data_IF_129277691104
#
_entry.id   IF_129277691104
#
_cell.length_a   1.000
_cell.length_b   1.000
_cell.length_c   1.000
_cell.angle_alpha   90.00
_cell.angle_beta   90.00
_cell.angle_gamma   90.00
#
_symmetry.space_group_name_H-M   'P 1'
#
loop_
_entity.id
_entity.type
_entity.pdbx_description
1 polymer ?
#
# COMPACT_ATOMS: atom_id res chain seq x y z
N UNK A 1 15.24 -14.11 11.99
CA UNK A 1 14.34 -13.16 12.11
C UNK A 1 15.08 -11.61 12.44
N UNK A 2 14.21 -10.50 11.72
CA UNK A 2 15.00 -9.34 11.82
C UNK A 2 15.41 -8.70 13.08
N UNK A 3 16.49 -7.77 13.63
CA UNK A 3 16.27 -7.52 14.52
C UNK A 3 15.13 -6.70 15.17
N UNK A 4 14.83 -5.79 14.01
CA UNK A 4 13.27 -4.94 14.29
C UNK A 4 12.62 -4.94 13.05
N UNK A 5 11.34 -5.13 13.37
CA UNK A 5 10.22 -5.10 12.62
C UNK A 5 9.95 -4.29 11.10
N UNK A 6 11.08 -2.85 11.07
CA UNK A 6 11.70 -1.89 10.21
C UNK A 6 12.85 -2.03 9.44
N UNK A 7 13.31 -3.37 10.04
CA UNK A 7 14.92 -3.79 8.95
C UNK A 7 14.16 -4.34 7.54
N UNK A 8 14.96 -4.17 6.78
CA UNK A 8 14.60 -4.70 5.10
C UNK A 8 15.01 -6.63 5.15
N UNK A 9 14.08 -6.68 4.26
CA UNK A 9 13.46 -6.69 2.94
C UNK A 9 12.03 -6.24 3.44
N UNK A 10 11.49 -4.71 2.93
CA UNK A 10 10.04 -4.32 3.39
C UNK A 10 9.20 -4.84 2.48
N UNK A 11 7.79 -5.17 3.27
CA UNK A 11 6.58 -5.07 2.19
C UNK A 11 5.81 -4.13 2.36
N UNK A 12 5.29 -3.67 1.86
CA UNK A 12 4.25 -2.95 2.13
C UNK A 12 2.54 -3.23 1.80
N UNK A 13 1.87 -3.64 2.68
CA UNK A 13 0.55 -3.89 3.16
C UNK A 13 -0.64 -2.67 2.93
N UNK A 14 -1.57 -3.02 2.03
CA UNK A 14 -2.76 -1.34 2.23
C UNK A 14 -4.05 -2.75 2.97
N UNK A 15 -4.09 -1.98 3.74
CA UNK A 15 -4.92 -2.48 5.22
C UNK A 15 -6.36 -1.85 4.78
N UNK A 16 -6.27 -0.46 4.34
CA UNK A 16 -7.79 0.21 4.80
C UNK A 16 -7.53 1.57 3.43
N UNK A 17 -8.57 1.67 2.28
CA UNK A 17 -9.02 2.48 2.34
C UNK A 17 -10.60 3.31 2.33
N UNK A 18 -10.43 4.53 2.51
CA UNK A 18 -11.68 5.02 3.35
C UNK A 18 -11.62 6.44 2.62
N UNK A 19 -12.86 6.66 2.65
CA UNK A 19 -13.90 8.05 1.66
C UNK A 19 -13.74 9.21 3.26
N UNK A 20 -13.73 8.19 4.20
CA UNK A 20 -14.25 8.63 5.90
C UNK A 20 -12.78 8.49 6.60
N UNK A 21 -12.68 8.81 7.67
CA UNK A 21 -11.59 9.05 8.51
C UNK A 21 -11.08 7.04 8.99
N UNK A 22 -9.71 6.94 9.39
CA UNK A 22 -9.62 5.75 9.61
C UNK A 22 -9.03 6.21 10.61
N UNK A 23 -9.36 5.14 12.01
CA UNK A 23 -9.07 5.56 13.28
C UNK A 23 -8.08 4.12 13.80
N UNK A 24 -7.03 4.31 14.54
CA UNK A 24 -6.08 4.00 15.63
C UNK A 24 -6.65 4.40 16.91
N UNK A 25 -7.31 3.08 17.60
CA UNK A 25 -8.10 3.50 18.16
C UNK A 25 -7.19 3.44 19.75
N UNK A 26 -5.85 2.79 19.67
CA UNK A 26 -5.12 2.86 21.18
C UNK A 26 -5.14 4.33 21.61
N UNK A 27 -5.21 4.47 22.89
CA UNK A 27 -4.97 6.16 23.79
C UNK A 27 -3.99 6.10 24.42
N UNK A 28 -3.64 6.69 24.35
CA UNK A 28 -2.03 7.26 25.85
C UNK A 28 -1.32 6.81 24.55
N UNK A 29 -0.92 6.04 23.58
CA UNK A 29 -0.02 6.12 22.40
C UNK A 29 0.42 6.70 21.98
N UNK A 30 1.91 7.08 21.72
CA UNK A 30 2.34 8.39 21.14
C UNK A 30 3.07 7.77 20.00
N UNK A 31 3.07 8.04 18.80
CA UNK A 31 3.48 8.10 17.73
C UNK A 31 4.31 9.30 17.01
N UNK A 32 4.99 8.71 16.61
CA UNK A 32 6.27 9.80 15.57
C UNK A 32 5.62 9.82 14.54
N UNK A 33 4.97 11.22 14.05
CA UNK A 33 4.41 11.47 12.59
C UNK A 33 5.14 11.98 12.00
N UNK A 34 5.81 11.81 10.33
CA UNK A 34 6.50 12.83 9.84
C UNK A 34 6.05 12.69 8.59
N UNK A 35 7.08 13.63 7.73
CA UNK A 35 6.62 13.55 6.12
C UNK A 35 7.83 15.14 5.95
N UNK A 36 8.22 14.93 4.53
CA UNK A 36 8.81 15.81 4.29
C UNK A 36 10.50 16.17 4.96
N UNK A 37 10.85 15.14 5.44
CA UNK A 37 11.88 15.57 6.65
C UNK A 37 11.54 16.25 7.89
N UNK A 38 10.04 16.37 8.16
CA UNK A 38 9.57 17.07 9.34
C UNK A 38 8.65 16.24 10.24
N UNK A 39 8.51 16.09 11.36
CA UNK A 39 8.04 15.20 12.67
C UNK A 39 7.77 15.96 13.47
N UNK A 40 6.19 15.27 14.16
CA UNK A 40 5.97 15.61 15.27
C UNK A 40 5.44 14.59 15.87
N UNK A 41 5.36 14.81 17.16
CA UNK A 41 4.73 13.72 17.98
C UNK A 41 3.16 13.85 18.03
N UNK A 42 2.43 12.80 18.29
CA UNK A 42 0.60 12.87 18.16
C UNK A 42 0.65 11.83 19.21
N UNK A 43 -0.74 12.11 20.24
CA UNK A 43 -1.02 11.20 20.59
C UNK A 43 -2.62 10.42 21.00
N UNK A 44 -2.85 9.46 20.75
CA UNK A 44 -3.57 8.68 20.43
C UNK A 44 -4.92 8.48 21.48
N UNK A 45 -6.00 7.99 20.86
CA UNK A 45 -6.38 7.78 19.75
C UNK A 45 -6.10 8.62 17.97
N UNK A 46 -5.86 8.27 17.31
CA UNK A 46 -5.56 8.78 16.30
C UNK A 46 -6.53 8.82 14.85
N UNK A 47 -6.63 10.26 14.15
CA UNK A 47 -8.14 9.91 13.15
C UNK A 47 -7.05 10.58 11.92
N UNK A 48 -7.15 9.40 11.00
CA UNK A 48 -6.44 9.61 9.36
C UNK A 48 -7.60 10.07 8.18
N UNK A 49 -7.94 11.56 8.34
CA UNK A 49 -8.63 11.61 7.29
C UNK A 49 -8.18 12.00 6.05
N UNK A 50 -8.98 12.48 4.71
CA UNK A 50 -8.64 13.27 3.91
C UNK A 50 -9.53 14.52 4.23
N UNK A 51 -8.84 15.42 4.36
CA UNK A 51 -9.46 16.90 3.93
C UNK A 51 -9.96 16.79 2.96
N UNK A 52 -11.75 16.88 2.48
CA UNK A 52 -11.89 17.40 1.55
C UNK A 52 -11.58 17.92 0.35
N UNK A 53 -10.90 17.51 -0.16
CA UNK A 53 -10.15 17.94 -1.78
C UNK A 53 -10.97 19.48 -2.30
N UNK A 54 -10.21 20.69 -1.36
CA UNK A 54 -10.43 21.77 -1.55
C UNK A 54 -10.01 22.04 -2.72
N UNK A 55 -10.90 22.30 -3.62
CA UNK A 55 -10.88 22.53 -5.23
C UNK A 55 -10.51 21.16 -6.43
N UNK A 56 -11.63 20.67 -7.22
CA UNK A 56 -10.97 19.19 -8.13
C UNK A 56 -9.44 20.41 -9.02
N UNK A 57 -8.75 19.65 -9.05
CA UNK A 57 -7.52 20.09 -9.82
C UNK A 57 -7.58 19.50 -11.39
N UNK A 58 -7.11 19.79 -12.19
CA UNK A 58 -7.30 19.32 -13.70
C UNK A 58 -5.57 19.53 -14.35
N UNK A 59 -5.16 18.03 -14.67
CA UNK A 59 -3.50 17.66 -14.94
C UNK A 59 -3.85 18.68 -16.07
N UNK A 60 -3.22 19.19 -16.60
CA UNK A 60 -2.81 19.81 -17.68
C UNK A 60 -1.75 19.01 -18.61
N UNK A 61 -0.94 18.40 -18.34
CA UNK A 61 0.57 17.82 -18.77
C UNK A 61 1.50 17.09 -17.04
N UNK A 62 2.49 16.34 -17.74
CA UNK A 62 3.57 16.26 -16.99
C UNK A 62 4.70 16.04 -18.18
N UNK A 63 6.05 16.87 -17.56
CA UNK A 63 7.10 17.12 -18.15
C UNK A 63 8.42 16.01 -17.74
N UNK A 64 9.45 15.77 -18.04
CA UNK A 64 10.52 15.32 -17.73
C UNK A 64 12.02 16.72 -17.46
N UNK A 65 11.58 17.71 -18.23
CA UNK A 65 11.92 18.60 -18.20
C UNK A 65 11.09 20.00 -17.10
N UNK A 66 11.78 20.26 -16.03
CA UNK A 66 11.58 21.19 -15.07
C UNK A 66 10.99 22.43 -15.78
N UNK A 67 11.43 23.29 -16.44
CA UNK A 67 11.56 24.49 -17.56
C UNK A 67 10.97 24.25 -18.35
N UNK A 68 10.29 23.46 -18.65
CA UNK A 68 9.42 23.06 -19.60
C UNK A 68 7.96 22.76 -18.48
N UNK A 69 8.19 22.25 -17.57
CA UNK A 69 6.81 22.08 -16.74
C UNK A 69 6.44 23.89 -15.68
N UNK A 70 7.67 24.66 -15.71
CA UNK A 70 7.44 26.05 -15.43
C UNK A 70 7.12 26.82 -16.48
N UNK A 71 7.35 26.75 -17.43
CA UNK A 71 6.76 27.42 -19.04
C UNK A 71 5.18 27.23 -18.95
N UNK A 72 4.63 25.89 -18.66
CA UNK A 72 3.76 25.26 -18.94
C UNK A 72 2.38 26.34 -17.78
N UNK A 73 3.09 25.59 -16.15
CA UNK A 73 2.52 26.31 -15.23
C UNK A 73 2.12 28.10 -15.03
N UNK A 74 3.43 28.55 -15.90
CA UNK A 74 3.26 30.60 -15.87
C UNK A 74 2.10 30.61 -17.02
N UNK A 75 2.11 29.75 -18.43
CA UNK A 75 1.20 29.87 -18.81
C UNK A 75 0.26 29.79 -18.78
N UNK A 76 -0.73 29.10 -17.52
CA UNK A 76 -2.05 28.98 -16.86
C UNK A 76 -1.95 29.74 -16.19
N UNK A 77 -1.22 30.72 -15.33
CA UNK A 77 -1.17 31.47 -14.09
C UNK A 77 -1.36 33.08 -15.21
N UNK A 78 -0.86 33.20 -16.17
CA UNK A 78 -1.29 34.28 -17.34
C UNK A 78 -2.54 34.57 -17.62
N UNK A 79 -3.07 32.90 -17.73
CA UNK A 79 -4.43 32.92 -18.23
C UNK A 79 -5.55 33.26 -17.45
N UNK A 80 -5.70 32.42 -16.64
CA UNK A 80 -6.29 32.65 -15.25
C UNK A 80 -6.43 33.61 -14.14
N UNK A 81 -4.79 34.04 -13.80
CA UNK A 81 -4.75 34.98 -12.96
C UNK A 81 -4.54 34.35 -11.51
N UNK A 82 -5.25 35.38 -10.45
CA UNK A 82 -5.32 34.86 -8.97
C UNK A 82 -6.62 34.22 -8.91
N UNK A 83 -7.58 33.77 -9.41
CA UNK A 83 -8.09 32.82 -9.63
C UNK A 83 -7.72 31.10 -9.79
N UNK A 84 -6.74 31.31 -9.80
CA UNK A 84 -6.03 29.62 -10.01
C UNK A 84 -5.33 29.23 -9.39
N UNK A 85 -5.17 28.37 -8.33
CA UNK A 85 -4.27 27.91 -8.10
C UNK A 85 -3.41 26.40 -8.69
N UNK A 86 -1.99 27.21 -9.24
CA UNK A 86 -1.37 26.47 -10.09
C UNK A 86 -0.49 25.29 -9.67
N UNK A 87 -0.42 24.15 -9.26
CA UNK A 87 0.52 23.26 -8.94
C UNK A 87 1.92 22.43 -9.77
N UNK A 88 3.19 22.61 -9.25
CA UNK A 88 3.65 22.12 -9.87
C UNK A 88 4.67 20.80 -9.10
N UNK A 89 4.32 19.57 -9.10
CA UNK A 89 4.36 18.34 -8.71
C UNK A 89 5.44 17.99 -8.91
N UNK A 90 6.84 17.16 -8.38
CA UNK A 90 7.88 16.29 -8.68
C UNK A 90 7.58 15.32 -8.51
N UNK A 91 7.42 13.94 -9.19
CA UNK A 91 7.14 12.93 -9.15
C UNK A 91 8.24 12.06 -8.81
N UNK A 92 8.41 11.27 -8.03
CA UNK A 92 8.93 10.00 -8.00
C UNK A 92 9.87 9.51 -9.12
N UNK A 93 9.10 9.77 -10.15
CA UNK A 93 9.68 9.14 -11.74
C UNK A 93 10.54 10.08 -12.30
N UNK A 94 10.48 11.38 -11.63
CA UNK A 94 11.14 12.63 -12.06
C UNK A 94 10.70 13.09 -13.20
N UNK A 95 9.22 13.15 -13.56
CA UNK A 95 8.35 13.93 -14.02
C UNK A 95 7.61 14.83 -13.38
N UNK A 96 7.48 16.09 -13.35
CA UNK A 96 7.05 17.33 -12.96
C UNK A 96 5.23 17.58 -13.43
N UNK A 97 4.49 17.24 -12.94
CA UNK A 97 3.07 16.99 -13.34
C UNK A 97 2.65 18.93 -13.11
N UNK A 98 2.24 19.29 -13.71
CA UNK A 98 1.61 20.42 -13.50
C UNK A 98 0.08 20.34 -13.72
N UNK A 99 -0.70 20.85 -12.16
CA UNK A 99 -2.36 21.00 -12.23
C UNK A 99 -2.37 22.46 -11.86
N UNK A 100 -3.97 22.61 -12.00
CA UNK A 100 -4.88 23.82 -11.97
C UNK A 100 -5.72 23.26 -10.93
N UNK A 101 -6.33 24.19 -9.83
CA UNK A 101 -7.42 24.49 -9.62
C UNK A 101 -8.05 25.77 -9.43
N UNK A 102 -9.42 26.05 -9.39
CA UNK A 102 -10.00 26.99 -9.31
C UNK A 102 -10.25 27.39 -8.24
N UNK A 103 -9.37 28.57 -6.87
CA UNK A 103 -10.13 28.86 -5.63
C UNK A 103 -11.66 29.66 -5.91
N UNK A 104 -11.45 30.58 -6.71
CA UNK A 104 -12.70 31.56 -7.65
C UNK A 104 -13.27 31.18 -8.96
N UNK A 105 -14.42 31.73 -9.55
CA UNK A 105 -15.02 31.77 -10.91
C UNK A 105 -14.33 30.78 -11.51
N UNK A 106 -14.48 29.30 -11.29
CA UNK A 106 -14.09 27.96 -11.97
C UNK A 106 -14.56 28.35 -13.54
N UNK A 107 -14.07 27.85 -14.47
CA UNK A 107 -14.68 28.09 -15.62
C UNK A 107 -16.27 26.92 -16.06
N UNK A 108 -16.96 26.79 -16.29
CA UNK A 108 -18.00 25.64 -16.50
C UNK A 108 -17.17 24.96 -17.25
N UNK A 109 -16.27 24.92 -17.90
CA UNK A 109 -15.80 23.74 -18.54
C UNK A 109 -14.32 23.58 -18.73
N UNK A 110 -13.44 23.52 -17.33
CA UNK A 110 -12.00 23.80 -17.48
C UNK A 110 -11.35 22.36 -18.69
N UNK A 111 -11.79 21.70 -18.92
CA UNK A 111 -10.73 21.26 -19.89
C UNK A 111 -10.74 21.95 -21.55
N UNK A 112 -11.70 22.11 -21.87
CA UNK A 112 -12.34 22.69 -22.76
C UNK A 112 -11.20 24.07 -22.83
N UNK A 113 -11.14 25.01 -21.64
CA UNK A 113 -10.23 26.23 -21.44
C UNK A 113 -8.74 25.75 -21.75
N UNK A 114 -8.35 24.76 -20.95
CA UNK A 114 -6.80 24.15 -21.22
C UNK A 114 -6.40 23.71 -22.71
N UNK A 115 -7.51 23.51 -22.87
CA UNK A 115 -7.41 22.51 -24.82
C UNK A 115 -6.80 24.00 -25.50
N UNK A 116 -7.70 24.86 -25.29
CA UNK A 116 -7.51 26.41 -25.87
C UNK A 116 -6.33 26.78 -25.75
N UNK A 117 -5.18 26.21 -24.29
CA UNK A 117 -4.24 27.15 -24.29
C UNK A 117 -3.38 25.91 -24.47
N UNK A 118 -3.46 25.01 -25.66
CA UNK A 118 -2.88 23.85 -25.85
C UNK A 118 -1.99 22.33 -25.21
N UNK A 119 -2.98 22.52 -23.73
CA UNK A 119 -3.26 21.34 -23.09
C UNK A 119 -3.85 20.12 -23.17
N UNK A 120 -3.59 19.63 -24.74
CA UNK A 120 -4.63 18.54 -25.15
C UNK A 120 -4.71 17.62 -24.15
N UNK A 121 -5.69 16.79 -24.00
CA UNK A 121 -5.74 15.68 -22.96
C UNK A 121 -5.67 15.78 -21.45
N UNK A 122 -6.07 17.12 -21.38
CA UNK A 122 -6.21 17.58 -20.29
C UNK A 122 -7.56 17.23 -19.24
N UNK A 123 -7.08 16.57 -18.07
CA UNK A 123 -8.40 15.65 -17.67
C UNK A 123 -8.59 16.11 -15.90
N UNK A 124 -10.14 16.04 -15.67
CA UNK A 124 -10.37 16.36 -14.39
C UNK A 124 -9.16 15.14 -13.06
N UNK A 125 -8.10 15.49 -12.74
CA UNK A 125 -7.37 14.90 -11.55
C UNK A 125 -8.16 15.48 -10.18
N UNK A 126 -8.23 14.46 -9.11
CA UNK A 126 -8.60 14.60 -7.98
C UNK A 126 -7.31 15.59 -7.13
N UNK A 127 -8.01 16.33 -6.81
CA UNK A 127 -6.75 17.10 -5.32
C UNK A 127 -5.81 16.10 -5.36
N UNK A 128 -4.51 15.77 -4.83
CA UNK A 128 -3.98 15.19 -4.28
C UNK A 128 -4.67 15.43 -2.69
N UNK A 129 -5.23 14.45 -2.32
CA UNK A 129 -6.06 14.69 -1.03
C UNK A 129 -5.12 15.30 -0.07
N UNK A 130 -5.33 16.42 0.74
CA UNK A 130 -4.35 16.71 1.97
C UNK A 130 -4.83 15.28 2.94
N UNK A 131 -3.83 14.89 3.46
CA UNK A 131 -3.95 14.09 4.55
C UNK A 131 -3.65 15.06 5.68
N UNK A 132 -4.83 14.58 6.50
CA UNK A 132 -4.96 15.06 8.12
C UNK A 132 -4.89 13.96 9.14
N UNK A 133 -3.87 13.88 9.82
CA UNK A 133 -3.92 13.27 11.27
C UNK A 133 -4.02 14.35 12.42
N UNK A 134 -4.93 13.60 13.28
CA UNK A 134 -5.57 14.28 14.48
C UNK A 134 -5.06 13.28 15.66
N UNK A 135 -4.53 13.98 16.59
CA UNK A 135 -3.97 13.66 17.83
C UNK A 135 -5.22 13.72 18.65
N UNK A 136 -5.42 12.88 19.81
CA UNK A 136 -6.35 13.08 20.99
C UNK A 136 -5.83 14.14 22.18
N UNK A 137 -4.67 14.36 21.89
CA UNK A 137 -3.44 15.49 22.26
C UNK A 137 -4.22 17.16 21.69
N UNK A 138 -4.57 17.14 20.67
CA UNK A 138 -4.83 18.54 19.90
C UNK A 138 -3.97 17.95 18.85
N UNK A 139 -2.89 17.71 18.75
CA UNK A 139 -2.00 17.37 17.59
C UNK A 139 -2.81 17.31 16.48
N UNK A 140 -2.13 17.95 15.37
CA UNK A 140 -2.70 17.98 13.74
C UNK A 140 -0.92 17.88 12.72
N UNK A 141 -1.51 17.12 11.94
CA UNK A 141 -0.43 16.90 10.92
C UNK A 141 -1.34 16.78 9.63
N UNK A 142 -0.62 17.54 8.46
CA UNK A 142 -1.63 17.81 7.44
C UNK A 142 -0.29 17.62 6.32
N UNK A 143 -0.44 16.63 5.33
CA UNK A 143 0.27 16.76 4.52
C UNK A 143 -0.12 16.24 2.58
N UNK A 144 0.09 16.94 1.44
CA UNK A 144 0.00 15.89 0.21
C UNK A 144 0.71 15.15 -0.07
N UNK A 145 2.17 15.08 0.97
CA UNK A 145 3.07 14.13 0.66
C UNK A 145 2.38 12.43 1.28
N UNK A 146 3.31 11.50 1.52
CA UNK A 146 2.89 10.24 2.21
C UNK A 146 3.28 10.76 3.19
N UNK A 147 2.82 10.50 4.49
CA UNK A 147 2.98 10.59 5.97
C UNK A 147 3.63 9.47 6.53
N UNK A 148 4.33 8.90 7.36
CA UNK A 148 4.91 8.09 8.11
C UNK A 148 4.60 8.07 9.23
N UNK A 149 3.90 7.20 10.15
CA UNK A 149 3.18 7.25 11.41
C UNK A 149 4.09 5.62 12.33
N UNK A 150 5.32 6.49 13.31
CA UNK A 150 6.06 4.96 13.79
C UNK A 150 5.31 5.35 15.46
N UNK A 151 5.14 3.96 16.02
CA UNK A 151 4.78 3.66 17.28
C UNK A 151 5.83 3.94 18.30
N UNK A 152 5.48 4.61 19.17
CA UNK A 152 6.50 4.86 20.46
C UNK A 152 6.84 3.20 20.56
N UNK A 153 8.24 2.72 20.32
CA UNK A 153 8.47 1.14 21.13
C UNK A 153 8.06 0.11 20.01
N UNK A 154 7.78 -0.75 20.51
CA UNK A 154 7.98 -2.07 19.44
C UNK A 154 6.58 -3.19 19.52
N UNK A 155 5.33 -2.01 20.19
CA UNK A 155 3.99 -3.17 20.64
C UNK A 155 3.20 -2.26 19.38
N UNK A 156 2.72 -3.39 18.48
CA UNK A 156 1.90 -3.37 17.51
C UNK A 156 0.56 -2.23 17.19
N UNK A 157 0.58 -1.53 16.28
CA UNK A 157 -0.47 -0.46 16.12
C UNK A 157 -2.15 -1.21 16.03
N UNK A 158 -2.72 -0.89 16.74
CA UNK A 158 -3.92 -0.99 16.14
C UNK A 158 -5.09 0.00 15.21
N UNK A 159 -5.19 -0.93 14.37
CA UNK A 159 -5.96 -0.33 12.97
C UNK A 159 -7.17 -0.98 13.30
N UNK A 160 -8.69 -0.31 12.91
CA UNK A 160 -9.66 -1.15 13.37
C UNK A 160 -9.65 -1.85 14.96
N UNK A 161 -9.95 -2.99 14.11
CA UNK A 161 -9.82 -4.36 15.33
C UNK A 161 -8.53 -4.91 15.51
N UNK A 162 -7.81 -4.51 14.19
CA UNK A 162 -6.60 -5.74 14.39
C UNK A 162 -5.40 -4.50 14.87
N UNK A 163 -4.18 -5.56 14.80
CA UNK A 163 -2.94 -5.05 15.33
C UNK A 163 -1.79 -5.33 14.69
N UNK A 164 -1.13 -4.44 14.25
CA UNK A 164 -0.15 -4.67 12.58
C UNK A 164 1.42 -4.53 13.69
N UNK A 165 2.29 -4.92 13.40
CA UNK A 165 4.14 -4.89 13.90
C UNK A 165 4.50 -3.51 12.59
N UNK A 166 5.76 -3.24 12.98
CA UNK A 166 6.55 -2.23 12.22
C UNK A 166 5.95 -0.91 12.10
N UNK A 167 5.89 -0.04 11.28
CA UNK A 167 5.19 0.88 10.82
C UNK A 167 3.80 1.01 10.43
N UNK A 168 2.95 2.51 10.03
CA UNK A 168 2.20 2.73 9.08
C UNK A 168 2.48 3.96 8.43
N UNK A 169 2.20 3.40 6.94
CA UNK A 169 1.87 5.13 6.08
C UNK A 169 0.74 5.57 5.63
N UNK A 170 0.50 6.35 5.66
CA UNK A 170 -1.04 7.49 5.03
C UNK A 170 -0.50 7.81 4.19
N UNK A 171 -1.44 7.72 2.86
CA UNK A 171 -1.35 8.22 1.44
C UNK A 171 -3.12 9.04 1.24
N UNK A 172 -2.83 9.77 0.52
CA UNK A 172 -4.21 10.84 -0.13
C UNK A 172 -4.38 10.11 -1.83
N UNK A 173 -4.82 9.71 -1.71
CA UNK A 173 -5.65 8.80 -3.57
C UNK A 173 -6.90 9.08 -3.76
N UNK A 174 -7.57 9.90 -4.76
CA UNK A 174 -8.66 10.20 -5.31
C UNK A 174 -9.97 10.57 -3.80
N UNK A 175 -8.93 11.66 -3.13
CA UNK A 175 -9.71 11.99 -2.27
C UNK A 175 -10.05 10.95 -1.01
N UNK A 176 -9.54 9.88 -0.96
CA UNK A 176 -9.76 8.62 -0.11
C UNK A 176 -8.17 8.43 0.84
N UNK A 177 -8.15 8.23 1.94
CA UNK A 177 -7.23 7.80 3.01
C UNK A 177 -6.52 6.19 2.79
N UNK A 178 -5.45 6.25 2.26
CA UNK A 178 -4.87 4.60 2.30
C UNK A 178 -3.96 4.65 3.23
N UNK A 179 -3.96 3.63 4.31
CA UNK A 179 -3.84 3.15 5.21
C UNK A 179 -2.91 1.89 5.07
N UNK A 180 -1.65 1.99 4.93
CA UNK A 180 -0.76 0.83 4.66
C UNK A 180 0.19 0.70 5.87
N UNK A 181 0.76 -1.06 5.87
CA UNK A 181 1.51 -1.55 6.56
C UNK A 181 2.67 -1.76 6.13
N UNK A 182 3.63 -1.42 6.39
CA UNK A 182 5.61 -1.23 6.14
C UNK A 182 6.19 -2.38 7.22
N UNK A 183 6.31 -3.28 7.05
CA UNK A 183 7.43 -4.07 8.02
C UNK A 183 8.08 -4.97 7.24
N UNK A 184 9.06 -5.93 8.02
CA UNK A 184 9.61 -6.76 7.67
C UNK A 184 9.12 -8.53 6.64
N UNK A 185 9.39 -8.15 5.88
CA UNK A 185 8.54 -10.02 4.82
C UNK A 185 8.29 -11.05 6.31
N UNK A 186 9.27 -11.35 7.02
CA UNK A 186 9.32 -12.24 8.12
C UNK A 186 8.45 -11.92 9.23
N UNK A 187 8.17 -10.55 9.99
CA UNK A 187 7.17 -10.50 10.14
C UNK A 187 5.51 -10.05 9.80
N UNK A 188 6.05 -9.87 8.23
CA UNK A 188 4.58 -10.05 7.71
C UNK A 188 3.85 -11.64 7.36
N UNK A 189 5.30 -12.59 7.33
CA UNK A 189 4.53 -14.09 7.37
C UNK A 189 4.32 -14.64 8.45
N UNK A 190 4.57 -13.92 9.48
CA UNK A 190 3.72 -14.52 10.98
C UNK A 190 2.40 -13.98 11.44
N UNK A 191 1.97 -12.83 10.29
CA UNK A 191 0.47 -12.75 10.40
C UNK A 191 -0.32 -13.40 8.97
N UNK A 192 0.40 -13.85 8.28
CA UNK A 192 -0.13 -14.76 7.01
C UNK A 192 -0.31 -15.95 7.12
N UNK A 193 0.79 -16.74 7.74
CA UNK A 193 1.10 -18.47 7.65
C UNK A 193 -0.08 -18.77 8.72
N UNK A 194 -0.15 -18.31 10.08
CA UNK A 194 -1.21 -18.95 10.61
C UNK A 194 -2.98 -18.65 10.09
N UNK A 195 -3.43 -17.77 9.53
CA UNK A 195 -4.88 -17.62 8.80
C UNK A 195 -4.60 -18.14 7.63
N UNK A 196 -4.22 -18.39 6.71
CA UNK A 196 -3.70 -18.97 5.41
C UNK A 196 -3.90 -20.59 5.68
N UNK A 197 -3.11 -21.40 6.73
CA UNK A 197 -3.24 -22.23 7.52
C UNK A 197 -2.87 -22.50 8.22
N UNK A 198 -4.34 -22.57 9.32
CA UNK A 198 -4.41 -22.91 10.75
C UNK A 198 -3.38 -23.88 11.19
N UNK A 199 -2.77 -23.53 12.29
CA UNK A 199 -2.03 -24.58 12.94
C UNK A 199 -2.18 -25.11 14.13
N UNK A 200 -3.99 -24.56 14.38
CA UNK A 200 -4.36 -25.68 15.57
C UNK A 200 -5.31 -26.48 15.07
N UNK A 201 -5.73 -26.37 13.65
CA UNK A 201 -6.23 -27.65 13.01
C UNK A 201 -5.67 -27.99 12.53
N UNK A 202 -4.72 -28.00 11.75
CA UNK A 202 -3.60 -28.53 11.37
C UNK A 202 -2.15 -28.36 12.01
N UNK A 203 -1.90 -29.00 12.78
CA UNK A 203 -0.53 -28.59 13.39
C UNK A 203 0.65 -29.54 12.86
N UNK A 204 0.89 -29.58 11.69
CA UNK A 204 2.03 -30.14 10.79
C UNK A 204 3.17 -29.00 10.34
N UNK A 205 3.72 -29.09 10.90
CA UNK A 205 5.21 -28.25 11.18
C UNK A 205 6.23 -28.45 9.81
N UNK A 206 6.17 -29.29 9.04
CA UNK A 206 6.44 -29.40 7.67
C UNK A 206 5.50 -28.63 6.51
N UNK A 207 4.32 -28.71 6.44
CA UNK A 207 3.38 -28.18 5.89
C UNK A 207 3.26 -26.81 6.34
N UNK A 208 3.58 -26.27 7.55
CA UNK A 208 3.67 -24.72 7.80
C UNK A 208 4.46 -24.30 7.27
N UNK A 209 5.86 -24.88 7.15
CA UNK A 209 6.94 -24.68 6.28
C UNK A 209 6.92 -24.48 5.19
N UNK A 210 6.50 -25.31 4.05
CA UNK A 210 6.22 -25.12 2.91
C UNK A 210 5.20 -24.02 2.41
N UNK A 211 4.03 -23.39 3.66
CA UNK A 211 3.09 -22.54 3.43
C UNK A 211 3.86 -20.93 3.15
N UNK A 212 4.71 -21.29 4.80
CA UNK A 212 5.62 -19.81 5.01
C UNK A 212 6.60 -19.95 3.23
N UNK A 213 6.55 -20.48 2.80
CA UNK A 213 8.14 -20.75 1.48
C UNK A 213 7.45 -19.99 0.24
N UNK A 214 5.79 -21.06 0.02
CA UNK A 214 4.73 -20.34 -0.99
C UNK A 214 4.80 -18.80 -0.60
N UNK A 215 4.52 -18.59 0.60
CA UNK A 215 3.77 -17.29 1.36
C UNK A 215 4.78 -15.95 0.45
N UNK A 216 5.80 -16.58 1.11
CA UNK A 216 7.05 -15.41 1.05
C UNK A 216 7.47 -15.25 -0.53
N UNK A 217 7.11 -16.51 -1.27
CA UNK A 217 8.07 -16.37 -2.42
C UNK A 217 6.64 -16.02 -3.50
N UNK A 218 5.81 -15.97 -3.38
CA UNK A 218 4.64 -14.90 -3.70
C UNK A 218 4.75 -13.63 -3.20
N UNK A 219 4.75 -12.85 -2.02
CA UNK A 219 4.96 -11.95 -1.57
C UNK A 219 6.11 -11.05 -2.67
N UNK A 220 7.41 -11.67 -2.59
CA UNK A 220 8.82 -11.25 -3.35
C UNK A 220 8.18 -11.29 -5.23
N UNK A 221 7.39 -12.23 -5.45
CA UNK A 221 7.12 -12.06 -6.61
C UNK A 221 6.27 -11.07 -7.45
N UNK A 222 5.46 -10.17 -6.66
CA UNK A 222 4.77 -9.17 -6.81
C UNK A 222 4.84 -7.95 -6.18
N UNK A 223 6.16 -7.54 -5.42
CA UNK A 223 6.93 -6.86 -5.08
C UNK A 223 6.53 -5.57 -5.82
N UNK A 224 5.84 -4.25 -5.98
CA UNK A 224 5.94 -3.19 -6.76
C UNK A 224 4.79 -3.31 -7.79
N UNK A 225 3.84 -4.58 -7.59
CA UNK A 225 2.44 -4.64 -8.58
C UNK A 225 1.03 -3.44 -8.41
N UNK A 226 1.45 -3.08 -6.70
CA UNK A 226 0.97 -1.86 -6.79
C UNK A 226 1.33 -0.41 -6.29
N UNK A 227 2.67 -0.33 -6.82
CA UNK A 227 3.79 0.55 -6.56
C UNK A 227 3.25 2.36 -7.32
N UNK A 228 2.26 2.30 -8.34
CA UNK A 228 1.51 3.38 -8.25
C UNK A 228 0.79 4.29 -7.50
N UNK A 229 0.05 2.90 -6.68
CA UNK A 229 -0.76 3.50 -5.37
C UNK A 229 0.20 3.32 -4.36
N UNK A 230 1.80 2.96 -4.56
CA UNK A 230 2.15 2.97 -3.11
C UNK A 230 2.69 1.58 -2.17
N UNK A 231 2.41 1.00 -2.11
CA UNK A 231 1.61 -0.67 -1.71
C UNK A 231 2.39 -1.93 -2.52
N UNK A 232 2.23 -2.75 -2.17
CA UNK A 232 3.00 -4.12 -2.63
C UNK A 232 1.80 -5.51 -2.78
N UNK A 233 1.24 -5.32 -1.18
CA UNK A 233 0.36 -5.89 -1.39
C UNK A 233 -1.22 -5.73 -0.78
N UNK A 234 -2.00 -6.38 -0.98
CA UNK A 234 -3.62 -6.16 -0.35
C UNK A 234 -3.49 -7.37 1.13
N UNK A 235 -4.44 -7.31 1.78
CA UNK A 235 -4.67 -8.21 2.93
C UNK A 235 -5.48 -9.28 2.65
N UNK A 236 -6.55 -9.17 1.40
CA UNK A 236 -7.33 -10.07 1.73
C UNK A 236 -6.70 -11.48 0.51
N UNK A 237 -8.08 -12.16 0.38
CA UNK A 237 -7.49 -13.19 -0.60
C UNK A 237 -7.36 -13.60 -2.15
N UNK A 238 -7.09 -11.94 -2.67
CA UNK A 238 -6.81 -11.25 -3.73
C UNK A 238 -5.32 -11.49 -3.82
N UNK A 239 -4.49 -11.11 -2.80
CA UNK A 239 -2.91 -11.32 -2.30
C UNK A 239 -3.15 -12.16 -1.76
N UNK A 240 -2.85 -12.07 -0.24
CA UNK A 240 -2.83 -13.23 0.41
C UNK A 240 -3.34 -12.33 2.05
N UNK A 241 -4.20 -13.29 2.79
CA UNK A 241 -4.97 -12.91 3.79
C UNK A 241 -4.35 -12.37 4.80
N UNK A 242 -4.11 -11.58 5.61
CA UNK A 242 -3.05 -10.63 6.57
C UNK A 242 -3.91 -10.42 7.71
N UNK A 243 -3.57 -10.88 8.79
CA UNK A 243 -4.20 -10.39 10.03
C UNK A 243 -3.27 -10.25 11.11
N UNK A 244 -2.41 -9.54 10.85
CA UNK A 244 -1.54 -8.79 11.36
C UNK A 244 -0.59 -9.64 12.71
N UNK A 245 -0.28 -9.04 13.76
CA UNK A 245 0.37 -9.57 14.86
C UNK A 245 -0.90 -10.19 15.80
N UNK A 246 -1.96 -10.05 16.01
CA UNK A 246 -3.40 -10.74 16.56
C UNK A 246 -3.10 -12.28 15.72
N UNK A 247 -3.30 -12.59 15.07
CA UNK A 247 -2.89 -13.83 14.36
C UNK A 247 -1.80 -15.02 14.77
N UNK A 248 -0.66 -14.10 15.02
CA UNK A 248 0.49 -14.93 15.51
C UNK A 248 0.26 -15.97 16.29
N UNK A 249 1.45 -17.27 15.75
CA UNK A 249 1.12 -18.51 16.55
C UNK A 249 2.15 -19.31 16.83
N UNK A 250 2.37 -19.81 17.79
CA UNK A 250 3.97 -20.17 18.31
C UNK A 250 5.06 -21.37 17.20
N UNK A 251 3.78 -22.16 16.17
CA UNK A 251 3.83 -23.11 15.66
C UNK A 251 4.33 -22.60 14.24
N UNK A 252 3.76 -22.02 13.66
CA UNK A 252 3.44 -21.17 12.33
C UNK A 252 5.04 -20.05 12.57
N UNK A 253 4.78 -19.26 13.48
CA UNK A 253 6.32 -18.75 13.81
C UNK A 253 7.79 -19.52 13.34
N UNK A 254 7.45 -20.60 14.31
CA UNK A 254 9.04 -21.26 13.93
C UNK A 254 8.90 -21.78 12.91
N UNK A 255 7.73 -22.33 12.05
CA UNK A 255 8.00 -22.25 10.51
C UNK A 255 8.51 -21.34 9.58
N UNK A 256 7.86 -19.83 9.88
CA UNK A 256 8.84 -19.21 9.05
C UNK A 256 10.29 -18.71 9.66
N UNK A 257 11.02 -18.56 10.93
CA UNK A 257 11.57 -18.77 11.23
C UNK A 257 12.57 -19.89 10.34
N UNK A 258 12.72 -21.09 10.67
CA UNK A 258 13.40 -21.84 9.84
C UNK A 258 13.47 -22.07 8.61
N UNK A 259 12.39 -21.42 7.93
CA UNK A 259 12.59 -21.24 6.48
C UNK A 259 13.15 -19.35 5.72
N UNK A 260 13.47 -18.57 7.52
CA UNK A 260 13.87 -17.16 6.57
C UNK A 260 14.47 -17.07 5.27
N UNK A 261 14.08 -16.31 4.92
CA UNK A 261 15.05 -16.61 3.44
C UNK A 261 14.63 -17.36 2.39
N UNK A 262 14.23 -18.42 2.63
CA UNK A 262 14.25 -19.27 1.46
C UNK A 262 12.72 -19.03 0.42
N UNK A 263 12.89 -19.25 -0.69
CA UNK A 263 12.05 -19.11 -1.67
C UNK A 263 12.00 -19.95 -2.96
N UNK A 264 11.16 -20.57 -3.46
CA UNK A 264 10.88 -21.14 -4.70
C UNK A 264 11.26 -20.28 -6.02
N UNK A 265 12.36 -20.39 -7.03
CA UNK A 265 12.39 -20.12 -8.34
C UNK A 265 12.09 -20.98 -9.18
N UNK A 266 12.09 -20.31 -10.36
CA UNK A 266 12.52 -21.50 -11.41
C UNK A 266 12.71 -20.64 -12.49
N UNK A 267 14.38 -20.61 -13.43
CA UNK A 267 14.87 -19.75 -14.25
C UNK A 267 15.46 -18.79 -13.85
N UNK A 268 15.96 -18.39 -12.36
CA UNK A 268 16.45 -17.62 -11.66
C UNK A 268 15.47 -16.80 -11.06
N UNK A 269 14.18 -16.35 -11.18
CA UNK A 269 13.53 -15.72 -10.56
C UNK A 269 12.52 -16.44 -9.89
N UNK A 270 11.90 -15.85 -8.46
CA UNK A 270 10.74 -15.92 -7.72
C UNK A 270 9.45 -16.87 -8.66
N UNK A 271 8.85 -17.86 -8.18
CA UNK A 271 7.63 -17.96 -9.20
C UNK A 271 6.84 -17.13 -8.50
N UNK A 272 5.33 -17.69 -9.28
CA UNK A 272 4.15 -17.11 -9.20
C UNK A 272 3.38 -18.34 -8.18
N UNK A 273 3.86 -18.64 -6.57
CA UNK A 273 3.59 -19.63 -5.87
C UNK A 273 2.08 -19.36 -5.35
N UNK A 274 1.29 -19.33 -5.82
CA UNK A 274 -0.16 -19.66 -5.64
C UNK A 274 -0.57 -21.03 -5.39
N UNK A 275 -1.44 -20.97 -4.44
CA UNK A 275 -2.16 -21.74 -3.66
C UNK A 275 -3.79 -21.95 -3.31
N UNK A 276 -4.17 -22.98 -2.81
CA UNK A 276 -5.30 -22.80 -2.54
C UNK A 276 -5.88 -23.98 -1.04
N UNK A 277 -6.59 -23.70 -0.52
CA UNK A 277 -7.38 -24.13 0.56
C UNK A 277 -7.57 -26.19 0.35
N UNK A 278 -8.22 -26.58 -0.64
CA UNK A 278 -8.50 -27.80 -0.99
C UNK A 278 -8.58 -27.81 -2.59
N UNK A 279 -7.71 -28.80 -3.25
CA UNK A 279 -7.72 -28.70 -4.54
C UNK A 279 -8.76 -30.08 -5.36
N UNK A 280 -9.23 -30.50 -4.68
CA UNK A 280 -10.09 -31.76 -4.87
C UNK A 280 -9.96 -32.71 -5.46
N UNK A 281 -8.69 -33.49 -5.15
CA UNK A 281 -7.88 -34.37 -5.97
C UNK A 281 -7.18 -34.38 -6.87
N UNK A 282 -7.25 -33.10 -8.06
CA UNK A 282 -6.02 -32.75 -8.97
C UNK A 282 -5.94 -30.85 -8.74
N UNK A 283 -4.70 -30.62 -8.91
CA UNK A 283 -4.98 -29.27 -8.87
C UNK A 283 -4.95 -28.89 -10.58
N UNK A 284 -4.91 -27.33 -10.94
CA UNK A 284 -5.08 -27.12 -12.35
C UNK A 284 -3.99 -26.36 -12.67
N UNK A 285 -4.00 -26.92 -14.27
CA UNK A 285 -3.39 -25.97 -15.00
C UNK A 285 -3.54 -24.20 -15.08
N UNK A 286 -2.35 -23.17 -14.46
CA UNK A 286 -2.75 -21.93 -14.52
C UNK A 286 -3.22 -21.45 -15.69
N UNK A 287 -2.49 -21.76 -17.16
CA UNK A 287 -3.55 -21.34 -17.93
C UNK A 287 -4.88 -21.68 -18.35
N UNK A 288 -5.40 -22.62 -17.81
CA UNK A 288 -6.97 -22.86 -17.89
C UNK A 288 -7.75 -21.89 -17.44
N UNK A 289 -7.19 -21.28 -15.97
CA UNK A 289 -7.57 -20.51 -14.96
C UNK A 289 -7.45 -19.15 -14.88
N UNK A 290 -6.09 -18.54 -15.27
CA UNK A 290 -5.76 -17.32 -15.46
C UNK A 290 -4.64 -17.09 -17.17
N UNK A 291 -5.61 -16.15 -18.04
CA UNK A 291 -5.00 -15.75 -19.22
C UNK A 291 -3.34 -15.30 -18.80
N UNK A 292 -2.57 -15.69 -19.80
CA UNK A 292 -0.95 -14.88 -19.30
C UNK A 292 0.01 -16.31 -18.34
N UNK A 293 -1.00 -16.72 -17.62
CA UNK A 293 -0.35 -17.12 -15.81
C UNK A 293 0.12 -18.70 -16.82
N UNK A 294 0.20 -19.12 -17.68
CA UNK A 294 1.04 -20.34 -17.93
C UNK A 294 2.28 -20.37 -17.58
N UNK A 295 2.56 -21.06 -16.75
CA UNK A 295 4.70 -21.24 -16.38
C UNK A 295 4.43 -23.22 -16.27
N UNK A 296 5.77 -23.34 -17.04
CA UNK A 296 5.99 -25.03 -16.22
C UNK A 296 6.05 -25.61 -15.03
N UNK A 297 6.16 -24.94 -13.78
CA UNK A 297 5.56 -24.82 -12.45
C UNK A 297 4.63 -24.35 -12.08
N UNK A 298 3.90 -24.32 -12.88
CA UNK A 298 2.04 -24.75 -12.67
C UNK A 298 1.01 -25.16 -13.37
N UNK A 299 1.36 -26.59 -13.27
CA UNK A 299 0.94 -27.86 -14.24
C UNK A 299 0.06 -28.19 -13.06
N UNK A 300 -1.08 -28.62 -13.28
CA UNK A 300 -1.74 -29.48 -12.29
C UNK A 300 -1.19 -30.96 -12.20
N UNK A 301 -1.63 -31.56 -11.32
CA UNK A 301 -0.72 -32.63 -10.37
C UNK A 301 -1.69 -33.13 -9.59
N UNK A 302 -1.68 -34.63 -9.52
CA UNK A 302 -2.76 -35.09 -8.50
C UNK A 302 -2.16 -34.40 -6.94
N UNK A 303 -3.24 -34.52 -5.80
CA UNK A 303 -2.91 -33.93 -4.88
C UNK A 303 -3.83 -34.74 -4.24
N UNK A 304 -4.77 -35.87 -4.38
CA UNK A 304 -5.33 -37.01 -3.43
C UNK A 304 -4.28 -37.37 -2.66
N UNK A 305 -4.81 -37.24 -0.98
CA UNK A 305 -4.09 -37.12 -0.21
C UNK A 305 -4.55 -39.03 0.02
N UNK A 306 -3.10 -40.10 -0.19
CA UNK A 306 -3.34 -41.75 0.14
C UNK A 306 -3.70 -41.61 2.21
N UNK A 307 -4.80 -41.84 1.68
CA UNK A 307 -5.62 -42.33 3.40
C UNK A 307 -4.88 -43.48 3.68
N UNK A 308 -3.90 -43.61 4.49
CA UNK A 308 -3.80 -45.27 4.81
C UNK A 308 -4.88 -45.90 5.81
#
# INVERSE_FOLDING_TARGET
>A
MPARDTDPPLVRVLLERSASAVRLPQPGRAYWVRHDGTGSWLWGPLEIGVAAAGTKYWQAGAWSDTTNASAAARKIRQRFGTDADVREEVMANGLTRVRVGWTANAPDDPVSELEALGFAGAFSAPAAGVLRINGADGGLVTSAAEIVIEPAGDWPVAVGWRRYRGRLLARAVGGEALVINELNIESYLQGVVPVEMGPSQFPELDALKAQAVAARTYAVAHLGDHASEGWDLCDTPACQVYSGAGAEHRLSNRAVAETAGLVAVYGGKPIDAMYTSTCGGHTENASELFSGRGHPYLAGVPCAWDRP
#
